data_IF_748867861750
#
_entry.id   IF_748867861750
#
_cell.length_a   1.000
_cell.length_b   1.000
_cell.length_c   1.000
_cell.angle_alpha   90.00
_cell.angle_beta   90.00
_cell.angle_gamma   90.00
#
_symmetry.space_group_name_H-M   'P 1'
#
loop_
_entity.id
_entity.type
_entity.pdbx_description
1 polymer ?
#
# COMPACT_ATOMS: atom_id res chain seq x y z
N UNK A 1 10.62 -1.60 -16.78
CA UNK A 1 9.11 -2.62 -16.72
C UNK A 1 8.68 -2.60 -18.12
N UNK A 2 7.76 -3.70 -18.08
CA UNK A 2 7.26 -3.99 -19.43
C UNK A 2 5.86 -2.48 -19.31
N UNK A 3 5.28 -2.22 -20.47
CA UNK A 3 4.72 -1.15 -20.91
C UNK A 3 3.20 -2.58 -20.33
N UNK A 4 2.57 -1.46 -19.85
CA UNK A 4 1.03 -2.23 -19.06
C UNK A 4 1.03 -2.90 -17.93
N UNK A 5 2.37 -2.76 -17.23
CA UNK A 5 2.39 -3.55 -16.04
C UNK A 5 2.31 -2.60 -14.77
N UNK A 6 1.74 -1.06 -14.85
CA UNK A 6 1.73 -0.54 -13.80
C UNK A 6 -0.08 -0.76 -13.48
N UNK A 7 -0.57 -0.74 -14.97
CA UNK A 7 -2.17 -1.26 -14.82
C UNK A 7 -2.71 -2.78 -14.23
N UNK A 8 -1.50 -3.50 -14.00
CA UNK A 8 -1.92 -4.66 -13.32
C UNK A 8 -1.74 -4.50 -11.94
N UNK A 9 -1.03 -3.56 -11.59
CA UNK A 9 -0.62 -3.27 -9.70
C UNK A 9 -2.13 -2.25 -9.72
N UNK A 10 -2.36 -1.35 -10.32
CA UNK A 10 -3.63 -0.79 -9.86
C UNK A 10 -4.95 -1.76 -9.68
N UNK A 11 -5.12 -2.72 -10.97
CA UNK A 11 -5.94 -3.59 -10.90
C UNK A 11 -6.12 -4.44 -9.53
N UNK A 12 -4.84 -4.87 -9.48
CA UNK A 12 -4.29 -5.69 -8.05
C UNK A 12 -4.39 -4.92 -6.75
N UNK A 13 -4.38 -3.43 -6.74
CA UNK A 13 -4.81 -2.89 -5.58
C UNK A 13 -6.34 -2.29 -4.92
N UNK A 14 -6.63 -2.58 -6.45
CA UNK A 14 -8.61 -2.24 -6.37
C UNK A 14 -9.17 -3.67 -5.95
N UNK A 15 -8.33 -4.56 -6.26
CA UNK A 15 -8.39 -6.26 -5.37
C UNK A 15 -8.63 -6.11 -4.40
N UNK A 16 -7.56 -5.69 -3.62
CA UNK A 16 -6.83 -5.94 -2.10
C UNK A 16 -8.06 -4.66 -1.13
N UNK A 17 -8.18 -3.55 -1.65
CA UNK A 17 -9.16 -2.51 -1.43
C UNK A 17 -10.32 -3.05 -0.71
N UNK A 18 -11.03 -4.04 -2.16
CA UNK A 18 -12.47 -4.99 -1.59
C UNK A 18 -12.38 -5.61 -0.09
N UNK A 19 -11.27 -6.43 -0.12
CA UNK A 19 -11.27 -7.36 1.30
C UNK A 19 -10.36 -6.39 2.15
N UNK A 20 -10.25 -5.34 2.02
CA UNK A 20 -9.36 -4.99 3.82
C UNK A 20 -9.50 -5.75 4.95
N UNK A 21 -10.83 -5.36 4.99
CA UNK A 21 -11.16 -5.62 6.55
C UNK A 21 -10.61 -8.13 6.30
N UNK A 22 -10.78 -8.31 5.42
CA UNK A 22 -10.47 -9.66 5.60
C UNK A 22 -8.51 -9.66 5.90
N UNK A 23 -8.49 -9.03 4.61
CA UNK A 23 -6.91 -8.97 5.48
C UNK A 23 -6.20 -8.48 6.08
N UNK A 24 -6.80 -7.49 7.02
CA UNK A 24 -6.90 -6.94 8.47
C UNK A 24 -6.67 -8.14 9.51
N UNK A 25 -7.81 -8.89 9.48
CA UNK A 25 -8.14 -10.19 10.21
C UNK A 25 -7.16 -11.07 10.03
N UNK A 26 -6.35 -11.21 8.95
CA UNK A 26 -5.49 -12.61 8.62
C UNK A 26 -3.76 -12.03 8.88
N UNK A 27 -3.88 -10.57 9.06
CA UNK A 27 -1.95 -10.02 9.08
C UNK A 27 -1.76 -10.18 10.62
N UNK A 28 -2.57 -10.44 11.82
CA UNK A 28 -2.28 -10.97 13.22
C UNK A 28 -2.82 -12.50 13.35
N UNK A 29 -2.46 -13.13 14.45
CA UNK A 29 -2.78 -14.25 15.01
C UNK A 29 -3.70 -14.04 15.96
N UNK A 30 -4.30 -12.34 16.05
CA UNK A 30 -5.31 -12.00 17.15
C UNK A 30 -6.30 -12.05 15.90
N UNK A 31 -6.57 -11.84 15.23
CA UNK A 31 -7.95 -11.38 14.43
C UNK A 31 -7.16 -10.11 14.07
N UNK A 32 -6.73 -9.16 13.97
CA UNK A 32 -6.42 -7.83 14.03
C UNK A 32 -6.22 -6.56 14.91
N UNK A 33 -6.25 -7.52 16.12
CA UNK A 33 -6.53 -6.95 17.36
C UNK A 33 -5.59 -5.77 17.73
N UNK A 34 -4.16 -7.04 17.88
CA UNK A 34 -2.88 -6.45 17.73
C UNK A 34 -2.46 -5.25 16.96
N UNK A 35 -2.93 -5.37 15.68
CA UNK A 35 -2.65 -4.64 14.12
C UNK A 35 -3.90 -2.97 14.66
N UNK A 36 -4.61 -3.12 15.41
CA UNK A 36 -5.71 -1.74 15.87
C UNK A 36 -4.84 -1.23 16.51
N UNK A 37 -4.25 -1.72 17.55
CA UNK A 37 -3.26 -0.69 18.70
C UNK A 37 -1.89 -0.03 17.78
N UNK A 38 -1.43 -0.50 16.67
CA UNK A 38 -0.27 -0.37 15.92
C UNK A 38 -1.24 0.86 14.87
N UNK A 39 -1.95 1.00 14.61
CA UNK A 39 -2.49 1.46 13.49
C UNK A 39 -3.35 2.19 12.97
N UNK A 40 -2.99 3.10 14.21
CA UNK A 40 -4.09 3.91 14.75
C UNK A 40 -3.24 5.35 13.57
N UNK A 41 -4.71 6.04 13.47
CA UNK A 41 -4.64 6.87 12.36
C UNK A 41 -3.68 8.22 13.25
N UNK A 42 -2.20 8.71 12.84
CA UNK A 42 -1.26 9.67 12.77
C UNK A 42 -0.69 10.41 11.47
N UNK A 43 -0.17 11.52 11.90
CA UNK A 43 0.74 11.92 10.60
C UNK A 43 1.45 10.95 9.63
N UNK A 44 2.06 9.54 10.39
CA UNK A 44 2.69 8.99 9.80
C UNK A 44 1.88 7.36 9.65
N UNK A 45 0.68 7.23 9.98
CA UNK A 45 -0.25 5.59 9.17
C UNK A 45 -1.75 6.07 8.81
N UNK A 46 -1.96 5.25 8.05
CA UNK A 46 -3.36 5.31 7.85
C UNK A 46 -4.27 4.37 8.76
N UNK A 47 -5.48 5.18 9.51
CA UNK A 47 -6.31 4.36 9.96
C UNK A 47 -6.33 3.00 9.50
N UNK A 48 -6.44 1.57 10.58
CA UNK A 48 -6.91 0.54 10.08
C UNK A 48 -8.05 0.17 9.46
N UNK A 49 -9.16 1.04 9.52
CA UNK A 49 -10.39 1.18 8.99
C UNK A 49 -10.30 1.22 7.52
N UNK A 50 -9.09 2.48 7.27
CA UNK A 50 -9.19 2.77 5.71
C UNK A 50 -7.97 2.43 4.65
N UNK A 51 -8.31 2.22 3.72
CA UNK A 51 -7.21 1.48 2.67
C UNK A 51 -7.03 2.92 2.21
N UNK A 52 -5.78 2.78 1.59
CA UNK A 52 -5.15 4.10 0.90
C UNK A 52 -4.21 2.88 0.35
N UNK A 53 -3.55 3.25 -0.98
CA UNK A 53 -2.74 3.45 -1.60
C UNK A 53 -1.80 4.22 -2.44
N UNK A 54 -0.35 5.07 -2.73
CA UNK A 54 0.53 5.48 -3.00
C UNK A 54 1.42 5.53 -3.12
N UNK A 55 2.23 6.27 -4.63
CA UNK A 55 3.49 6.49 -4.54
C UNK A 55 4.33 6.63 -3.35
N UNK A 56 5.17 6.06 -2.95
CA UNK A 56 6.16 6.45 -2.13
C UNK A 56 5.50 6.97 -0.83
N UNK A 57 4.06 6.81 -0.66
CA UNK A 57 4.10 7.06 0.30
C UNK A 57 3.91 5.90 1.46
N UNK A 58 4.35 6.24 2.75
CA UNK A 58 4.56 5.35 3.44
C UNK A 58 3.84 5.08 4.82
N UNK A 59 3.08 6.22 5.25
CA UNK A 59 1.70 6.13 5.58
C UNK A 59 0.50 5.11 4.88
N UNK A 60 0.54 4.97 3.95
CA UNK A 60 -0.50 4.02 2.90
C UNK A 60 -0.47 3.06 3.37
N UNK A 61 -2.00 2.14 3.02
CA UNK A 61 -1.72 0.97 3.43
C UNK A 61 -1.34 0.16 2.04
N UNK A 62 -0.84 0.38 1.01
CA UNK A 62 0.30 0.28 -0.01
C UNK A 62 1.24 0.86 -0.21
N UNK A 63 2.09 1.02 -0.18
CA UNK A 63 3.25 1.71 -0.52
C UNK A 63 3.83 0.96 -2.31
N UNK A 64 4.06 2.19 -3.26
CA UNK A 64 4.28 1.38 -4.29
C UNK A 64 5.73 2.02 -4.71
N UNK A 65 6.75 1.61 -4.61
CA UNK A 65 8.15 2.36 -5.05
C UNK A 65 8.10 2.96 -6.10
N UNK A 66 9.06 4.18 -5.92
CA UNK A 66 9.50 4.82 -7.04
C UNK A 66 9.95 4.28 -8.09
N UNK A 67 10.61 3.34 -8.12
CA UNK A 67 11.03 2.54 -9.01
C UNK A 67 10.32 1.85 -9.67
N UNK A 68 9.06 1.28 -9.38
CA UNK A 68 7.93 0.69 -9.88
C UNK A 68 7.40 2.28 -10.63
N UNK A 69 7.45 2.81 -10.67
CA UNK A 69 6.23 4.00 -11.51
C UNK A 69 7.72 4.73 -12.72
N UNK A 70 8.90 4.98 -12.07
CA UNK A 70 9.66 5.77 -12.90
C UNK A 70 10.74 5.08 -14.01
N UNK A 71 10.31 5.25 -15.25
CA UNK A 71 11.22 4.33 -15.99
C UNK A 71 12.78 4.56 -15.32
N UNK A 72 13.25 3.44 -15.75
CA UNK A 72 15.01 3.23 -15.35
C UNK A 72 15.88 4.08 -16.29
N UNK A 73 15.12 5.30 -16.76
CA UNK A 73 16.23 6.68 -17.04
C UNK A 73 16.33 8.20 -16.35
N UNK A 74 15.66 8.19 -14.80
CA UNK A 74 15.76 8.96 -14.12
C UNK A 74 16.81 8.55 -12.80
N UNK A 75 18.27 8.19 -13.94
CA UNK A 75 19.18 8.23 -12.71
C UNK A 75 20.31 9.49 -12.96
N UNK A 76 20.36 10.33 -11.81
CA UNK A 76 20.91 11.82 -11.54
C UNK A 76 20.34 12.84 -12.69
N UNK A 77 19.91 13.85 -12.31
CA UNK A 77 20.13 14.94 -12.53
C UNK A 77 20.32 15.59 -11.19
N UNK A 78 21.81 16.60 -11.00
CA UNK A 78 22.50 17.24 -9.97
C UNK A 78 21.43 18.31 -9.41
#
# INVERSE_FOLDING_TARGET
MRAGGIEHIEKAIEKLRKRHAEHIRAYDASGGEDNKRRLVASELYTSIHDFSAGVANRGASICIPYRVILPPTVTHMP
#
